data_IF_003656683923
#
_entry.id   IF_003656683923
#
_cell.length_a   1.000
_cell.length_b   1.000
_cell.length_c   1.000
_cell.angle_alpha   90.00
_cell.angle_beta   90.00
_cell.angle_gamma   90.00
#
_symmetry.space_group_name_H-M   'P 1'
#
loop_
_entity.id
_entity.type
_entity.pdbx_description
1 polymer ?
#
# COMPACT_ATOMS: atom_id res chain seq x y z
N UNK A 1 20.80 16.75 -24.50
CA UNK A 1 19.36 16.00 -24.96
C UNK A 1 19.22 15.54 -23.19
N UNK A 2 18.44 15.80 -22.66
CA UNK A 2 17.91 15.92 -20.67
C UNK A 2 16.93 14.31 -21.29
N UNK A 3 17.56 13.30 -21.19
CA UNK A 3 16.34 11.92 -20.94
C UNK A 3 16.20 12.26 -19.32
N UNK A 4 15.47 13.08 -19.43
CA UNK A 4 14.22 12.95 -17.95
C UNK A 4 14.21 11.20 -17.50
N UNK A 5 14.87 11.00 -16.72
CA UNK A 5 14.12 9.78 -16.15
C UNK A 5 12.73 10.02 -15.38
N UNK A 6 12.11 8.97 -15.99
CA UNK A 6 10.58 9.32 -15.63
C UNK A 6 10.52 9.01 -13.68
N UNK A 7 10.67 10.15 -12.80
CA UNK A 7 10.31 9.71 -12.00
C UNK A 7 9.36 8.74 -11.60
N UNK A 8 9.61 7.55 -10.93
CA UNK A 8 9.10 6.82 -10.48
C UNK A 8 7.47 7.34 -9.58
N UNK A 9 6.38 7.36 -10.19
CA UNK A 9 4.97 7.54 -9.48
C UNK A 9 4.80 6.95 -7.77
N UNK A 10 5.04 7.55 -6.79
CA UNK A 10 4.60 6.99 -5.82
C UNK A 10 2.96 6.32 -6.01
N UNK A 11 2.91 5.20 -5.12
CA UNK A 11 1.75 4.46 -5.37
C UNK A 11 0.85 5.25 -3.81
N UNK A 12 0.16 6.16 -3.72
CA UNK A 12 -0.57 6.16 -2.42
C UNK A 12 -2.36 5.49 -2.21
N UNK A 13 -2.47 4.39 -1.51
CA UNK A 13 -3.37 3.57 -0.82
C UNK A 13 -4.05 4.39 0.42
N UNK A 14 -5.16 4.55 0.31
CA UNK A 14 -6.14 4.92 1.42
C UNK A 14 -5.96 3.95 2.06
N UNK A 15 -6.21 4.10 3.62
CA UNK A 15 -6.20 2.97 4.57
C UNK A 15 -7.86 2.04 4.49
N UNK A 16 -9.22 3.01 4.37
CA UNK A 16 -10.06 2.69 4.55
C UNK A 16 -10.57 1.76 3.43
N UNK A 17 -10.27 1.79 2.41
CA UNK A 17 -10.23 1.02 0.85
C UNK A 17 -9.72 -0.16 1.37
N UNK A 18 -8.35 -0.25 2.11
CA UNK A 18 -7.63 -1.29 2.74
C UNK A 18 -8.08 -2.36 3.49
N UNK A 19 -8.77 -1.56 4.26
CA UNK A 19 -9.32 -2.52 5.75
C UNK A 19 -10.60 -3.06 5.40
N UNK A 20 -11.47 -2.27 3.93
CA UNK A 20 -12.41 -2.53 3.66
C UNK A 20 -12.32 -3.78 2.59
N UNK A 21 -11.33 -3.62 1.67
CA UNK A 21 -11.62 -4.97 0.80
C UNK A 21 -10.29 -6.24 2.27
N UNK A 22 -10.15 -5.93 2.92
CA UNK A 22 -9.38 -7.34 4.03
C UNK A 22 -11.07 -7.72 4.42
N UNK A 23 -12.10 -6.51 4.85
CA UNK A 23 -13.48 -6.93 6.14
C UNK A 23 -14.56 -7.80 4.78
N UNK A 24 -14.03 -7.45 3.66
CA UNK A 24 -15.18 -7.96 2.88
C UNK A 24 -14.37 -9.42 2.02
N UNK A 25 -13.56 -9.69 2.43
CA UNK A 25 -12.88 -10.99 1.76
C UNK A 25 -12.63 -11.15 0.24
N UNK A 26 -12.64 -9.27 -0.04
CA UNK A 26 -11.80 -9.52 -1.86
C UNK A 26 -10.01 -9.73 -1.95
N UNK A 27 -9.74 -10.60 -1.92
CA UNK A 27 -8.30 -10.97 -2.40
C UNK A 27 -8.09 -10.64 -2.95
N UNK A 28 -8.49 -10.50 -4.26
CA UNK A 28 -8.03 -9.92 -5.96
C UNK A 28 -7.69 -8.31 -5.71
N UNK A 29 -8.47 -7.84 -4.57
CA UNK A 29 -8.01 -6.26 -4.55
C UNK A 29 -6.89 -6.46 -3.56
N UNK A 30 -6.46 -7.37 -2.31
CA UNK A 30 -5.19 -7.20 -1.90
C UNK A 30 -4.15 -7.69 -2.79
N UNK A 31 -4.25 -8.60 -3.80
CA UNK A 31 -3.38 -9.06 -4.63
C UNK A 31 -2.62 -8.29 -5.04
N UNK A 32 -4.09 -7.34 -5.59
CA UNK A 32 -3.29 -6.08 -6.96
C UNK A 32 -3.10 -5.08 -6.65
N UNK A 33 -3.16 -4.64 -4.83
CA UNK A 33 -2.65 -3.73 -4.14
C UNK A 33 -0.97 -4.06 -4.41
N UNK A 34 -0.55 -5.28 -4.14
CA UNK A 34 0.35 -5.97 -3.27
C UNK A 34 1.54 -5.82 -4.52
N UNK A 35 0.77 -6.33 -5.83
CA UNK A 35 1.28 -6.45 -6.97
C UNK A 35 1.80 -4.67 -7.23
N UNK A 36 0.89 -3.77 -7.29
CA UNK A 36 1.63 -2.47 -7.98
C UNK A 36 2.54 -2.18 -6.86
N UNK A 37 1.95 -2.48 -5.70
CA UNK A 37 3.17 -1.62 -4.28
C UNK A 37 4.62 -2.16 -4.69
N UNK A 38 4.56 -3.40 -5.11
CA UNK A 38 6.56 -3.80 -5.38
C UNK A 38 6.48 -3.40 -6.55
N UNK A 39 6.00 -3.31 -7.73
CA UNK A 39 6.56 -2.43 -9.30
C UNK A 39 6.92 -1.25 -8.57
N UNK A 40 5.90 -0.37 -8.07
CA UNK A 40 6.33 0.72 -7.38
C UNK A 40 7.76 0.84 -6.72
N UNK A 41 7.92 -0.02 -5.65
CA UNK A 41 9.38 -0.09 -5.20
C UNK A 41 10.56 -0.59 -6.00
N UNK A 42 10.17 -1.19 -7.46
CA UNK A 42 11.10 -1.64 -7.86
C UNK A 42 11.54 -0.78 -9.06
N UNK A 43 10.79 0.13 -9.30
CA UNK A 43 11.06 1.40 -10.26
C UNK A 43 11.36 2.61 -9.81
N UNK A 44 11.87 2.18 -8.25
CA UNK A 44 12.68 3.53 -7.03
C UNK A 44 11.61 4.86 -6.74
N UNK A 45 9.65 4.22 -6.89
CA UNK A 45 9.25 5.13 -6.25
C UNK A 45 9.27 4.39 -4.50
N UNK A 46 8.30 4.72 -3.88
CA UNK A 46 7.48 4.61 -2.42
C UNK A 46 6.10 4.73 -2.57
N UNK A 47 6.00 3.34 -1.47
CA UNK A 47 4.16 2.85 -1.61
C UNK A 47 3.94 4.34 -0.11
N UNK A 48 2.54 4.63 -0.17
CA UNK A 48 2.48 5.22 0.73
C UNK A 48 0.68 4.73 1.43
N UNK A 49 0.62 4.76 2.76
CA UNK A 49 -0.62 3.98 3.17
C UNK A 49 -1.69 4.94 3.83
N UNK A 50 -2.40 6.20 3.72
CA UNK A 50 -2.87 7.23 4.21
C UNK A 50 -4.42 6.82 4.95
N UNK A 51 -4.28 7.19 6.24
CA UNK A 51 -4.75 6.61 7.29
C UNK A 51 -5.93 8.50 7.37
N UNK A 52 -7.00 8.02 7.02
CA UNK A 52 -7.83 9.16 7.16
C UNK A 52 -8.27 9.18 8.43
N UNK A 53 -8.17 10.71 9.00
CA UNK A 53 -9.25 10.63 10.81
C UNK A 53 -9.58 11.75 10.27
N UNK A 54 -10.80 11.95 11.14
CA UNK A 54 -11.68 12.90 11.02
C UNK A 54 -11.42 14.15 11.86
N UNK A 55 -10.27 14.25 11.67
CA UNK A 55 -9.13 15.52 12.48
C UNK A 55 -8.20 15.89 11.70
N UNK A 56 -8.16 16.67 10.62
CA UNK A 56 -7.37 17.39 9.41
C UNK A 56 -6.18 17.29 9.70
N UNK A 57 -5.90 17.82 11.18
CA UNK A 57 -4.83 17.83 11.64
C UNK A 57 -3.72 16.60 12.27
N UNK A 58 -4.38 15.40 11.76
CA UNK A 58 -3.80 13.49 12.50
C UNK A 58 -3.88 13.21 10.91
N UNK A 59 -2.78 12.81 10.39
CA UNK A 59 -2.68 12.05 9.44
C UNK A 59 -1.43 10.93 9.57
N UNK A 60 -2.41 9.55 10.13
CA UNK A 60 -0.97 8.59 10.24
C UNK A 60 -0.51 8.03 8.91
N UNK A 61 0.53 8.07 8.33
CA UNK A 61 1.12 8.09 6.95
C UNK A 61 2.31 6.60 7.44
N UNK A 62 1.84 5.93 6.67
CA UNK A 62 3.11 4.65 6.68
C UNK A 62 3.66 4.78 5.19
N UNK A 63 5.33 4.60 5.17
CA UNK A 63 5.69 4.63 3.84
C UNK A 63 6.44 3.67 3.91
N UNK A 64 6.67 3.14 2.75
CA UNK A 64 6.89 2.02 2.13
C UNK A 64 7.96 1.78 1.31
N UNK A 65 9.87 2.02 1.20
CA UNK A 65 10.87 2.43 0.16
C UNK A 65 11.58 1.05 0.33
N UNK A 66 11.48 -0.29 0.41
CA UNK A 66 11.71 -1.33 0.21
C UNK A 66 10.67 -2.48 0.11
N UNK A 67 11.68 -3.16 -0.81
CA UNK A 67 10.98 -4.83 -1.10
C UNK A 67 10.71 -5.40 0.00
N UNK A 68 11.17 -5.62 1.36
CA UNK A 68 11.05 -6.18 2.50
C UNK A 68 10.07 -6.14 3.46
N UNK A 69 9.64 -4.52 3.09
CA UNK A 69 8.64 -4.00 3.96
C UNK A 69 7.42 -3.93 3.76
N UNK A 70 7.48 -4.01 1.86
CA UNK A 70 6.03 -4.76 1.44
C UNK A 70 6.39 -6.24 1.67
N UNK A 71 6.92 -7.07 1.56
CA UNK A 71 6.75 -8.56 2.43
C UNK A 71 6.29 -8.37 3.84
N UNK A 72 6.67 -8.04 4.31
CA UNK A 72 6.00 -7.73 6.07
C UNK A 72 4.94 -7.52 6.22
N UNK A 73 4.78 -6.52 5.33
CA UNK A 73 3.23 -5.80 5.44
C UNK A 73 2.16 -7.02 4.96
N UNK A 74 2.59 -7.42 3.83
CA UNK A 74 1.88 -8.84 3.12
C UNK A 74 1.47 -9.77 4.33
N UNK A 75 2.35 -9.96 4.82
CA UNK A 75 2.21 -11.05 5.88
C UNK A 75 1.37 -10.56 6.92
N UNK A 76 1.43 -9.49 7.34
CA UNK A 76 0.35 -8.74 8.45
C UNK A 76 -0.82 -8.60 7.82
N UNK A 77 -0.91 -8.06 6.84
CA UNK A 77 -2.42 -8.08 5.96
C UNK A 77 -3.26 -9.87 5.70
N UNK A 78 -2.22 -10.83 5.35
CA UNK A 78 -2.70 -12.22 5.47
C UNK A 78 -3.00 -12.80 6.40
N UNK A 79 -2.38 -12.15 7.99
CA UNK A 79 -2.91 -12.86 8.93
C UNK A 79 -4.46 -12.10 9.38
N UNK A 80 -4.70 -10.60 9.04
CA UNK A 80 -5.70 -9.69 9.03
C UNK A 80 -6.99 -10.75 8.32
N UNK A 81 -7.21 -10.94 7.50
CA UNK A 81 -7.41 -11.52 5.91
C UNK A 81 -8.42 -12.50 6.65
N UNK A 82 -7.48 -13.56 7.36
CA UNK A 82 -7.62 -14.85 8.12
C UNK A 82 -8.46 -15.04 9.50
N UNK A 83 -8.55 -13.81 10.08
CA UNK A 83 -9.56 -13.13 10.66
C UNK A 83 -10.97 -12.77 10.37
N UNK A 84 -11.33 -12.60 9.47
CA UNK A 84 -12.56 -12.58 8.58
C UNK A 84 -13.34 -13.84 8.58
N UNK A 85 -14.50 -14.12 9.12
CA UNK A 85 -15.27 -14.83 9.16
C UNK A 85 -16.63 -14.38 8.36
#
# INVERSE_FOLDING_TARGET
MDSATPMAKDLVVPYETLEEAISTGEEYFLNEVLRIARITIQNGGKVIIRKEHLNPNRQDIEEFTKLDEIDKWEKGLRRDFQGVK
#
